data_IF_990401281637
#
_entry.id   IF_990401281637
#
_cell.length_a   1.000
_cell.length_b   1.000
_cell.length_c   1.000
_cell.angle_alpha   90.00
_cell.angle_beta   90.00
_cell.angle_gamma   90.00
#
_symmetry.space_group_name_H-M   'P 1'
#
loop_
_entity.id
_entity.type
_entity.pdbx_description
1 polymer ?
#
# COMPACT_ATOMS: atom_id res chain seq x y z
N UNK A 1 21.68 31.91 39.27
CA UNK A 1 22.70 31.62 38.61
C UNK A 1 22.11 30.06 38.11
N UNK A 2 21.65 30.29 36.59
CA UNK A 2 21.16 28.84 36.11
C UNK A 2 21.73 28.89 35.09
N UNK A 3 22.42 27.75 34.81
CA UNK A 3 23.88 27.55 33.85
C UNK A 3 23.65 27.45 32.33
N UNK A 4 24.11 28.01 31.71
CA UNK A 4 23.92 27.88 30.03
C UNK A 4 24.59 26.57 29.84
N UNK A 5 23.72 25.61 29.81
CA UNK A 5 23.84 24.30 28.95
C UNK A 5 24.34 24.47 27.35
N UNK A 6 25.74 24.37 27.62
CA UNK A 6 26.25 24.46 26.42
C UNK A 6 25.84 23.27 25.67
N UNK A 7 24.74 23.15 24.76
CA UNK A 7 24.16 22.25 23.82
C UNK A 7 25.17 22.05 23.02
N UNK A 8 25.57 20.67 22.92
CA UNK A 8 27.24 20.35 21.99
C UNK A 8 26.56 21.05 20.55
N UNK A 9 27.30 21.96 19.68
CA UNK A 9 27.10 22.23 18.50
C UNK A 9 27.32 21.50 17.47
N UNK A 10 27.09 19.91 17.70
CA UNK A 10 27.87 19.22 16.96
C UNK A 10 26.88 18.05 16.29
N UNK A 11 25.82 18.36 15.96
CA UNK A 11 24.34 17.63 15.98
C UNK A 11 24.26 18.00 14.20
N UNK A 12 24.57 18.85 13.86
CA UNK A 12 24.45 19.73 12.43
C UNK A 12 25.42 18.41 11.18
N UNK A 13 26.59 18.72 11.52
CA UNK A 13 27.53 17.93 11.02
C UNK A 13 27.61 16.49 10.90
N UNK A 14 27.00 15.71 12.06
CA UNK A 14 26.89 14.46 12.31
C UNK A 14 25.78 14.49 11.33
N UNK A 15 24.68 15.00 10.99
CA UNK A 15 23.50 15.01 10.28
C UNK A 15 23.32 15.31 9.14
N UNK A 16 24.54 15.99 8.47
CA UNK A 16 24.60 16.49 7.16
C UNK A 16 25.46 14.92 6.58
N UNK A 17 26.75 14.08 7.56
CA UNK A 17 27.67 12.71 7.37
C UNK A 17 26.13 11.67 6.54
N UNK A 18 25.34 11.97 7.42
CA UNK A 18 24.33 10.91 7.40
C UNK A 18 23.27 11.02 6.21
N UNK A 19 23.00 12.77 5.73
CA UNK A 19 21.80 12.66 5.20
C UNK A 19 22.61 13.00 3.92
N UNK A 20 24.44 13.15 3.37
CA UNK A 20 24.61 12.69 2.25
C UNK A 20 24.93 12.02 1.49
N UNK A 21 25.25 10.60 2.64
CA UNK A 21 25.01 9.38 2.11
C UNK A 21 23.32 8.73 1.49
N UNK A 22 23.68 8.22 0.37
CA UNK A 22 22.80 7.64 -0.22
C UNK A 22 21.95 6.53 0.72
N UNK A 23 22.66 5.76 1.01
CA UNK A 23 22.53 4.19 1.45
C UNK A 23 21.71 4.64 3.03
N UNK A 24 22.40 5.26 4.02
CA UNK A 24 21.42 5.81 4.81
C UNK A 24 20.44 6.90 4.63
N UNK A 25 20.50 7.85 4.16
CA UNK A 25 19.32 8.65 3.65
C UNK A 25 18.33 7.06 3.21
N UNK A 26 18.75 6.47 2.43
CA UNK A 26 17.46 5.27 1.60
C UNK A 26 16.91 4.51 2.85
N UNK A 27 17.55 3.76 4.42
CA UNK A 27 17.24 3.62 5.44
C UNK A 27 16.14 4.52 6.26
N UNK A 28 16.78 5.54 6.17
CA UNK A 28 16.19 6.65 6.86
C UNK A 28 14.52 6.81 6.96
N UNK A 29 14.62 6.88 4.90
CA UNK A 29 12.90 6.84 4.16
C UNK A 29 12.00 5.62 4.35
N UNK A 30 13.27 4.48 4.63
CA UNK A 30 12.61 3.55 4.42
C UNK A 30 12.10 3.03 5.70
N UNK A 31 12.14 3.48 6.82
CA UNK A 31 11.23 3.61 8.31
C UNK A 31 10.78 4.30 8.52
N UNK A 32 10.35 5.27 7.24
CA UNK A 32 8.96 6.20 7.48
C UNK A 32 7.62 5.20 6.97
N UNK A 33 6.96 5.09 8.15
CA UNK A 33 6.11 3.82 8.61
C UNK A 33 4.43 4.30 7.24
N UNK A 34 4.34 5.92 7.26
CA UNK A 34 3.33 6.31 6.33
C UNK A 34 3.72 6.91 4.77
N UNK A 35 3.33 6.95 4.02
CA UNK A 35 3.20 7.36 2.70
C UNK A 35 3.06 8.70 2.53
N UNK A 36 2.62 9.36 3.32
CA UNK A 36 2.52 11.01 3.33
C UNK A 36 3.98 11.48 3.53
N UNK A 37 4.83 10.58 4.78
CA UNK A 37 5.70 11.03 5.26
C UNK A 37 6.48 11.12 4.22
N UNK A 38 6.62 9.67 3.28
CA UNK A 38 7.48 9.08 2.48
C UNK A 38 7.37 10.07 1.10
N UNK A 39 6.37 10.76 0.76
CA UNK A 39 5.90 11.90 0.24
C UNK A 39 7.04 13.46 0.52
N UNK A 40 6.84 13.81 1.29
CA UNK A 40 6.83 14.47 2.47
C UNK A 40 8.82 14.60 2.43
N UNK A 41 9.39 13.71 2.42
CA UNK A 41 10.55 13.06 2.65
C UNK A 41 11.29 13.72 1.19
N UNK A 42 10.45 12.92 -0.06
CA UNK A 42 10.57 12.87 -1.58
C UNK A 42 10.82 14.17 -2.10
N UNK A 43 9.73 15.28 -1.51
CA UNK A 43 9.84 16.88 -1.97
C UNK A 43 11.07 17.54 -1.14
N UNK A 44 11.84 17.11 -0.16
CA UNK A 44 12.71 17.86 0.30
C UNK A 44 13.77 18.25 -1.01
N UNK A 45 13.81 17.57 -1.94
CA UNK A 45 15.01 17.81 -3.23
C UNK A 45 15.36 16.78 -4.15
N UNK A 46 15.72 17.22 -5.17
CA UNK A 46 15.85 16.10 -6.53
C UNK A 46 16.79 14.92 -6.01
N UNK A 47 17.84 14.80 -5.15
CA UNK A 47 18.09 13.71 -4.78
C UNK A 47 17.84 12.97 -3.61
N UNK A 48 16.45 13.16 -3.01
CA UNK A 48 15.88 12.13 -1.89
C UNK A 48 14.63 11.82 -2.92
N UNK A 49 14.15 12.65 -3.74
CA UNK A 49 13.03 12.05 -4.71
C UNK A 49 13.84 10.84 -5.63
N UNK A 50 14.72 10.91 -5.99
CA UNK A 50 15.41 9.52 -6.58
C UNK A 50 15.70 8.78 -6.12
N UNK A 51 16.14 8.95 -4.24
CA UNK A 51 16.22 7.47 -3.68
C UNK A 51 15.05 6.91 -2.95
N UNK A 52 14.06 7.93 -2.97
CA UNK A 52 12.50 7.44 -2.80
C UNK A 52 12.03 6.56 -3.81
N UNK A 53 12.17 7.46 -5.35
CA UNK A 53 11.51 6.87 -6.76
C UNK A 53 12.31 5.28 -6.91
N UNK A 54 13.44 5.06 -6.28
CA UNK A 54 13.85 4.04 -7.20
C UNK A 54 13.44 2.90 -6.90
N UNK A 55 13.38 1.92 -7.89
CA UNK A 55 12.35 0.63 -8.09
C UNK A 55 13.06 -0.91 -6.94
N UNK A 56 14.09 -0.61 -6.35
CA UNK A 56 14.66 -1.15 -5.33
C UNK A 56 13.89 -0.51 -3.78
N UNK A 57 13.93 0.40 -4.14
CA UNK A 57 13.09 1.28 -2.69
C UNK A 57 11.83 0.89 -2.28
N UNK A 58 11.20 1.06 -3.52
CA UNK A 58 9.65 0.73 -3.46
C UNK A 58 9.11 -0.76 -2.89
N UNK A 59 9.97 -1.48 -3.81
CA UNK A 59 9.73 -3.35 -3.43
C UNK A 59 10.36 -2.76 -1.84
N UNK A 60 10.87 -2.57 -1.14
CA UNK A 60 11.70 -2.92 0.07
C UNK A 60 10.63 -2.09 1.14
N UNK A 61 9.88 -0.84 0.24
CA UNK A 61 9.09 -0.20 1.48
C UNK A 61 7.85 -0.68 0.91
N UNK A 62 7.34 -1.21 0.23
CA UNK A 62 5.91 -1.97 0.13
C UNK A 62 6.01 -3.48 0.74
N UNK A 63 7.21 -4.17 0.80
CA UNK A 63 7.09 -5.22 1.65
C UNK A 63 7.22 -4.99 3.11
N UNK A 64 7.80 -4.00 3.45
CA UNK A 64 7.52 -3.45 5.02
C UNK A 64 5.67 -3.04 5.45
N UNK A 65 5.92 -2.28 4.68
CA UNK A 65 4.05 -1.51 4.66
C UNK A 65 3.47 -1.95 3.51
N UNK A 66 2.54 -3.38 3.69
CA UNK A 66 1.82 -3.65 2.15
C UNK A 66 0.44 -2.53 2.77
N UNK A 67 0.18 -2.13 1.04
CA UNK A 67 -0.72 -0.75 0.83
C UNK A 67 -2.09 -2.16 1.17
N UNK A 68 -2.79 -1.09 1.65
CA UNK A 68 -3.91 -1.16 1.79
C UNK A 68 -4.79 -1.35 0.12
N UNK A 69 -4.82 -2.34 -0.36
CA UNK A 69 -5.53 -2.10 -1.94
C UNK A 69 -6.77 -1.75 -1.68
N UNK A 70 -7.43 -1.06 -1.98
CA UNK A 70 -8.81 -0.24 -2.27
C UNK A 70 -9.85 -0.98 -3.17
N UNK A 71 -9.13 -1.55 -4.37
CA UNK A 71 -10.20 -2.32 -5.14
C UNK A 71 -9.05 -2.07 -6.60
N UNK A 72 -9.59 -3.24 -7.49
CA UNK A 72 -8.83 -3.16 -8.81
C UNK A 72 -10.05 -2.35 -10.31
N UNK A 73 -9.34 -1.59 -10.67
CA UNK A 73 -10.17 -1.09 -12.11
C UNK A 73 -9.79 -2.47 -13.01
N UNK A 74 -10.65 -2.69 -13.74
CA UNK A 74 -10.80 -3.58 -14.94
C UNK A 74 -11.32 -3.28 -16.00
N UNK A 75 -10.43 -2.50 -17.19
CA UNK A 75 -10.93 -2.35 -18.72
C UNK A 75 -11.31 -3.26 -19.10
N UNK A 76 -12.71 -3.85 -19.37
CA UNK A 76 -13.06 -4.78 -20.08
C UNK A 76 -12.54 -4.37 -21.77
N UNK A 77 -11.75 -4.86 -22.60
CA UNK A 77 -11.92 -5.10 -24.12
C UNK A 77 -13.39 -5.27 -24.86
N UNK A 78 -13.65 -3.47 -25.28
CA UNK A 78 -14.72 -3.68 -26.07
C UNK A 78 -15.89 -2.93 -24.94
N UNK A 79 -15.83 -2.91 -23.74
CA UNK A 79 -16.63 -2.34 -22.65
C UNK A 79 -16.06 -0.43 -22.50
N UNK A 80 -17.14 0.54 -22.74
CA UNK A 80 -17.19 2.00 -22.72
C UNK A 80 -16.69 2.21 -20.66
N UNK A 81 -16.95 1.21 -19.97
CA UNK A 81 -17.30 1.44 -18.93
C UNK A 81 -15.54 0.39 -18.11
N UNK A 82 -15.33 1.07 -17.33
CA UNK A 82 -14.32 0.30 -16.61
C UNK A 82 -15.04 0.43 -15.26
N UNK A 83 -15.29 -0.32 -14.76
CA UNK A 83 -15.32 -0.98 -13.24
C UNK A 83 -14.22 -0.67 -12.56
N UNK A 84 -14.83 -0.80 -10.92
CA UNK A 84 -14.05 -0.67 -9.89
C UNK A 84 -14.76 -1.42 -9.23
N UNK A 85 -13.92 -2.74 -8.62
CA UNK A 85 -14.22 -3.67 -8.33
C UNK A 85 -13.57 -3.84 -6.63
N UNK A 86 -14.16 -3.15 -5.69
CA UNK A 86 -13.61 -3.28 -4.01
C UNK A 86 -13.19 -4.79 -3.82
N UNK A 87 -11.70 -4.60 -3.56
CA UNK A 87 -11.40 -5.58 -2.39
C UNK A 87 -11.83 -5.75 -1.38
N UNK A 88 -12.49 -7.68 -1.04
CA UNK A 88 -13.21 -7.58 0.53
C UNK A 88 -11.89 -7.33 1.10
N UNK A 89 -11.58 -6.79 2.02
CA UNK A 89 -10.69 -6.67 3.15
C UNK A 89 -10.77 -8.25 3.15
N UNK A 90 -9.89 -8.66 3.66
CA UNK A 90 -9.76 -10.21 3.64
C UNK A 90 -10.45 -10.59 5.35
N UNK A 91 -11.72 -11.30 4.88
CA UNK A 91 -12.62 -12.54 5.71
C UNK A 91 -11.39 -12.19 7.08
N UNK A 92 -11.45 -11.94 8.25
CA UNK A 92 -10.64 -12.68 9.80
C UNK A 92 -10.59 -14.39 9.35
N UNK A 93 -9.10 -14.59 10.20
CA UNK A 93 -8.79 -15.67 9.69
C UNK A 93 -9.71 -16.49 10.51
N UNK A 94 -10.09 -17.82 9.86
CA UNK A 94 -11.42 -18.47 10.59
C UNK A 94 -10.85 -19.03 11.75
N UNK A 95 -11.54 -17.90 12.85
CA UNK A 95 -11.52 -19.07 14.18
C UNK A 95 -12.11 -20.47 13.93
N UNK A 96 -10.49 -20.89 14.28
CA UNK A 96 -11.34 -22.49 14.28
C UNK A 96 -11.84 -23.22 15.22
N UNK A 97 -13.33 -23.61 14.19
CA UNK A 97 -14.64 -23.56 14.57
C UNK A 97 -14.33 -25.08 14.89
N UNK A 98 -14.48 -25.93 15.55
CA UNK A 98 -14.16 -26.93 16.35
C UNK A 98 -14.90 -27.95 14.61
N UNK A 99 -14.23 -29.37 14.33
CA UNK A 99 -14.96 -30.30 13.71
C UNK A 99 -15.61 -30.48 13.62
N UNK A 100 -16.76 -30.00 13.01
CA UNK A 100 -18.23 -31.09 12.85
C UNK A 100 -17.50 -32.18 11.69
N UNK A 101 -18.01 -33.92 11.90
CA UNK A 101 -18.30 -34.01 10.26
C UNK A 101 -19.20 -33.89 9.52
N UNK A 102 -18.07 -34.30 8.17
CA UNK A 102 -18.99 -34.13 6.67
C UNK A 102 -20.52 -34.65 7.01
N UNK A 103 -20.99 -34.38 6.31
CA UNK A 103 -22.53 -34.49 6.05
C UNK A 103 -22.42 -34.73 4.20
N UNK A 104 -22.03 -35.70 3.73
CA UNK A 104 -22.28 -36.07 2.34
C UNK A 104 -23.12 -35.31 1.61
N UNK A 105 -23.40 -34.23 1.04
CA UNK A 105 -24.43 -34.24 -0.04
C UNK A 105 -23.75 -33.47 -1.57
N UNK A 106 -24.12 -33.89 -2.85
CA UNK A 106 -23.84 -33.58 -3.90
C UNK A 106 -23.94 -32.58 -4.06
N UNK A 107 -23.35 -31.54 -4.77
CA UNK A 107 -22.71 -30.86 -5.96
C UNK A 107 -23.78 -30.25 -7.16
N UNK A 108 -24.50 -29.34 -7.06
CA UNK A 108 -24.89 -28.39 -8.61
C UNK A 108 -25.95 -27.60 -8.42
N UNK A 109 -25.12 -26.10 -8.09
CA UNK A 109 -25.65 -24.89 -8.57
C UNK A 109 -25.18 -24.13 -9.44
N UNK A 110 -25.09 -24.26 -10.31
CA UNK A 110 -25.06 -23.53 -11.95
C UNK A 110 -24.67 -21.84 -11.61
N UNK A 111 -24.03 -21.66 -11.69
CA UNK A 111 -23.78 -19.96 -11.58
C UNK A 111 -24.30 -19.60 -12.59
N UNK A 112 -25.58 -18.82 -12.75
CA UNK A 112 -26.51 -17.95 -13.51
C UNK A 112 -25.50 -16.68 -13.51
N UNK A 113 -25.00 -16.39 -14.46
CA UNK A 113 -24.68 -14.84 -15.15
C UNK A 113 -26.12 -14.24 -14.81
N UNK A 114 -26.15 -12.95 -13.93
CA UNK A 114 -27.56 -12.16 -14.43
C UNK A 114 -27.05 -11.19 -15.20
N UNK A 115 -26.90 -11.27 -16.53
CA UNK A 115 -26.68 -10.09 -17.83
C UNK A 115 -27.69 -10.36 -18.65
N UNK A 116 -29.06 -11.09 -18.82
CA UNK A 116 -29.90 -10.97 -19.72
C UNK A 116 -30.96 -10.32 -19.25
N UNK A 117 -31.63 -9.12 -18.51
CA UNK A 117 -32.06 -8.41 -18.73
C UNK A 117 -31.60 -7.09 -18.87
N UNK A 118 -32.54 -6.24 -19.70
CA UNK A 118 -32.79 -4.57 -19.78
C UNK A 118 -32.58 -4.53 -21.20
N UNK A 119 -33.46 -4.71 -22.26
CA UNK A 119 -33.25 -3.63 -23.33
C UNK A 119 -35.16 -3.79 -24.25
N UNK A 120 -36.03 -3.91 -23.54
CA UNK A 120 -37.24 -3.35 -24.15
C UNK A 120 -38.12 -1.98 -23.04
N UNK A 121 -38.65 -1.38 -24.15
CA UNK A 121 -39.42 -0.10 -24.02
C UNK A 121 -38.61 1.17 -24.71
N UNK A 122 -38.96 1.63 -25.89
CA UNK A 122 -39.64 2.87 -25.87
C UNK A 122 -40.58 2.67 -27.34
N UNK A 123 -41.70 2.90 -27.32
CA UNK A 123 -42.69 3.53 -28.46
C UNK A 123 -42.47 3.35 -29.57
#
# INVERSE_FOLDING_TARGET
MEGQGTHPAMPAAAVSVVLDDDDLLREIILRLAFPTDLVRAAAVCRRWLRVASAPAFLRRYRALHPPRVLGLFAKHAGARCSSLSPIPAGSPPPRAAPRRAPCSAPSAAASRCPCTTAATAAS
#
